data_IF_327558370506
#
_entry.id   IF_327558370506
#
_cell.length_a   1.000
_cell.length_b   1.000
_cell.length_c   1.000
_cell.angle_alpha   90.00
_cell.angle_beta   90.00
_cell.angle_gamma   90.00
#
_symmetry.space_group_name_H-M   'P 1'
#
loop_
_entity.id
_entity.type
_entity.pdbx_description
1 polymer ?
#
# COMPACT_ATOMS: atom_id res chain seq x y z
N UNK A 1 -33.85 -45.49 -41.11
CA UNK A 1 -34.37 -44.04 -42.06
C UNK A 1 -34.22 -43.14 -41.12
N UNK A 2 -33.48 -42.07 -40.54
CA UNK A 2 -32.36 -41.71 -41.77
C UNK A 2 -33.28 -40.23 -42.12
N UNK A 3 -33.22 -38.85 -42.36
CA UNK A 3 -31.80 -38.56 -42.00
C UNK A 3 -32.95 -36.66 -42.08
N UNK A 4 -31.97 -35.79 -41.58
CA UNK A 4 -32.36 -34.79 -41.07
C UNK A 4 -31.56 -33.78 -40.75
N UNK A 5 -29.80 -33.57 -40.94
CA UNK A 5 -29.41 -32.72 -40.35
C UNK A 5 -29.15 -31.19 -41.25
N UNK A 6 -29.32 -30.59 -40.81
CA UNK A 6 -28.16 -29.04 -41.09
C UNK A 6 -29.15 -28.16 -40.62
N UNK A 7 -28.64 -27.32 -39.84
CA UNK A 7 -27.52 -26.11 -39.80
C UNK A 7 -27.54 -24.51 -39.75
N UNK A 8 -26.87 -24.47 -38.16
CA UNK A 8 -26.31 -22.87 -38.62
C UNK A 8 -27.10 -21.62 -38.41
N UNK A 9 -27.28 -20.61 -36.96
CA UNK A 9 -26.88 -19.47 -36.81
C UNK A 9 -25.82 -19.44 -35.74
N UNK A 10 -24.71 -19.88 -36.35
CA UNK A 10 -23.62 -19.43 -35.28
C UNK A 10 -23.65 -18.14 -35.20
N UNK A 11 -23.67 -16.99 -33.99
CA UNK A 11 -22.95 -15.71 -34.25
C UNK A 11 -24.07 -14.73 -33.16
N UNK A 12 -23.76 -14.18 -31.96
CA UNK A 12 -22.69 -13.55 -31.81
C UNK A 12 -22.31 -13.46 -30.36
N UNK A 13 -21.44 -14.97 -30.42
CA UNK A 13 -20.70 -15.36 -28.80
C UNK A 13 -19.36 -14.32 -29.45
N UNK A 14 -19.02 -13.01 -28.04
CA UNK A 14 -17.56 -12.63 -28.01
C UNK A 14 -17.38 -11.47 -28.58
N UNK A 15 -17.73 -10.87 -28.99
CA UNK A 15 -17.80 -9.63 -29.21
C UNK A 15 -17.80 -8.49 -27.90
N UNK A 16 -17.10 -8.91 -27.06
CA UNK A 16 -17.43 -7.66 -26.13
C UNK A 16 -15.65 -7.12 -26.10
N UNK A 17 -15.21 -6.15 -26.41
CA UNK A 17 -14.46 -5.40 -26.96
C UNK A 17 -13.76 -5.63 -25.80
N UNK A 18 -12.48 -6.30 -26.33
CA UNK A 18 -10.88 -6.42 -25.72
C UNK A 18 -10.91 -4.89 -24.64
N UNK A 19 -11.26 -4.88 -23.34
CA UNK A 19 -11.34 -3.67 -22.69
C UNK A 19 -9.72 -3.75 -22.64
N UNK A 20 -8.67 -2.71 -22.46
CA UNK A 20 -7.30 -2.75 -23.00
C UNK A 20 -6.79 -2.90 -21.35
N UNK A 21 -7.63 -3.12 -20.30
CA UNK A 21 -7.44 -3.82 -19.30
C UNK A 21 -7.20 -5.01 -19.03
N UNK A 22 -8.10 -5.84 -19.43
CA UNK A 22 -8.09 -7.22 -19.16
C UNK A 22 -7.64 -8.05 -20.14
N UNK A 23 -6.82 -7.39 -20.97
CA UNK A 23 -5.46 -7.65 -21.52
C UNK A 23 -4.41 -7.31 -21.25
N UNK A 24 -3.94 -6.40 -20.59
CA UNK A 24 -2.87 -5.93 -19.67
C UNK A 24 -2.76 -7.42 -18.04
N UNK A 25 -4.21 -7.76 -17.95
CA UNK A 25 -3.51 -8.89 -16.85
C UNK A 25 -3.96 -9.98 -17.50
N UNK A 26 -4.06 -10.36 -18.42
CA UNK A 26 -3.83 -11.87 -19.52
C UNK A 26 -2.27 -12.11 -19.56
N UNK A 27 -1.28 -10.73 -20.40
CA UNK A 27 -0.14 -10.50 -20.43
C UNK A 27 0.64 -10.48 -19.21
N UNK A 28 1.48 -11.63 -19.48
CA UNK A 28 2.52 -12.21 -18.07
C UNK A 28 3.10 -10.76 -17.53
N UNK A 29 3.76 -9.88 -18.50
CA UNK A 29 4.29 -8.75 -18.07
C UNK A 29 3.42 -7.59 -17.58
N UNK A 30 1.96 -7.35 -18.12
CA UNK A 30 1.12 -6.28 -17.57
C UNK A 30 0.80 -7.19 -16.29
N UNK A 31 0.24 -8.23 -16.13
CA UNK A 31 0.14 -8.52 -14.86
C UNK A 31 1.04 -8.13 -13.90
N UNK A 32 2.34 -8.57 -14.05
CA UNK A 32 3.65 -8.23 -12.67
C UNK A 32 3.47 -6.40 -12.61
N UNK A 33 3.45 -5.65 -13.88
CA UNK A 33 3.48 -3.93 -13.61
C UNK A 33 2.66 -3.59 -12.49
N UNK A 34 0.80 -4.59 -12.79
CA UNK A 34 0.26 -4.02 -12.49
C UNK A 34 0.20 -4.05 -10.35
N UNK A 35 0.69 -5.59 -10.45
CA UNK A 35 1.26 -5.98 -8.98
C UNK A 35 2.49 -5.13 -8.31
N UNK A 36 3.10 -4.53 -9.25
CA UNK A 36 4.39 -3.70 -8.64
C UNK A 36 3.89 -2.11 -8.22
N UNK A 37 2.88 -1.66 -9.04
CA UNK A 37 2.37 -0.31 -9.23
C UNK A 37 1.01 -0.64 -7.92
N UNK A 38 0.70 -1.64 -7.45
CA UNK A 38 -0.23 -1.52 -6.51
C UNK A 38 0.45 -1.54 -5.34
N UNK A 39 1.47 -2.27 -5.17
CA UNK A 39 2.53 -2.69 -4.12
C UNK A 39 3.03 -1.15 -3.48
N UNK A 40 3.48 -0.19 -4.55
CA UNK A 40 4.03 0.72 -5.04
C UNK A 40 2.83 1.84 -3.95
N UNK A 41 2.03 1.73 -4.41
CA UNK A 41 0.59 2.83 -4.04
C UNK A 41 0.30 2.03 -2.50
N UNK A 42 0.49 0.78 -2.35
CA UNK A 42 -0.32 -0.10 -0.93
C UNK A 42 1.15 0.95 -0.12
N UNK A 43 2.08 0.73 -0.37
CA UNK A 43 3.37 1.61 0.55
C UNK A 43 3.45 2.89 0.96
N UNK A 44 3.30 3.75 -0.05
CA UNK A 44 2.64 4.96 -0.15
C UNK A 44 1.86 5.83 0.59
N UNK A 45 0.67 4.56 0.76
CA UNK A 45 -0.76 4.88 1.55
C UNK A 45 -0.25 4.96 3.16
N UNK A 46 0.46 3.87 3.36
CA UNK A 46 0.66 3.19 4.70
C UNK A 46 1.14 4.34 5.59
N UNK A 47 2.69 4.47 4.55
CA UNK A 47 4.00 5.44 4.85
C UNK A 47 2.87 7.20 5.19
N UNK A 48 2.48 6.98 4.72
CA UNK A 48 1.38 8.60 4.69
C UNK A 48 0.34 8.55 5.48
N UNK A 49 -0.21 7.17 6.22
CA UNK A 49 -1.34 7.39 7.22
C UNK A 49 -0.37 7.12 8.65
N UNK A 50 0.22 6.39 8.21
CA UNK A 50 1.28 6.50 10.08
C UNK A 50 1.77 7.68 10.10
N UNK A 51 2.37 8.42 9.18
CA UNK A 51 2.69 9.84 9.37
C UNK A 51 2.43 10.82 9.99
N UNK A 52 0.38 10.73 9.26
CA UNK A 52 -0.40 11.69 9.80
C UNK A 52 -1.39 10.88 11.07
N UNK A 53 -1.18 9.80 11.57
CA UNK A 53 -1.37 9.27 12.61
C UNK A 53 -0.48 9.71 13.53
N UNK A 54 0.81 9.65 13.70
CA UNK A 54 1.89 10.39 14.78
C UNK A 54 1.16 11.42 15.00
N UNK A 55 1.16 12.39 13.83
CA UNK A 55 0.92 13.89 13.96
C UNK A 55 -0.80 14.26 14.95
N UNK A 56 -1.73 13.48 14.37
CA UNK A 56 -3.02 13.26 15.23
C UNK A 56 -2.71 12.97 16.58
N UNK A 57 -2.25 11.70 16.54
CA UNK A 57 -1.74 11.09 18.44
C UNK A 57 -1.60 12.68 19.16
N UNK A 58 -0.22 13.42 19.08
CA UNK A 58 0.38 14.41 19.29
C UNK A 58 -0.72 15.67 19.50
N UNK A 59 -1.62 16.13 19.07
CA UNK A 59 -2.54 16.80 18.67
C UNK A 59 -3.70 16.33 19.90
N UNK A 60 -4.02 15.00 19.61
CA UNK A 60 -5.08 14.49 20.62
C UNK A 60 -4.73 14.75 22.31
N UNK A 61 -3.20 14.44 22.22
CA UNK A 61 -2.56 14.61 23.34
C UNK A 61 -2.42 15.96 24.04
N UNK A 62 -2.30 16.94 23.26
CA UNK A 62 -2.17 17.96 23.47
C UNK A 62 -4.08 18.74 24.23
N UNK A 63 -4.92 18.08 22.96
CA UNK A 63 -5.80 18.28 23.85
C UNK A 63 -6.48 18.29 24.27
N UNK A 64 -6.23 16.62 25.17
CA UNK A 64 -6.40 16.22 26.48
C UNK A 64 -5.72 17.00 27.57
N UNK A 65 -4.59 17.16 27.86
CA UNK A 65 -3.54 17.66 28.67
C UNK A 65 -3.90 19.30 28.57
N UNK A 66 -4.96 19.93 28.14
CA UNK A 66 -5.30 21.74 27.86
C UNK A 66 -3.67 22.11 27.39
N UNK A 67 -3.13 21.20 26.68
CA UNK A 67 -1.85 22.08 25.96
C UNK A 67 -1.81 22.20 24.75
N UNK A 68 -1.53 23.27 23.93
CA UNK A 68 -1.50 23.51 22.67
C UNK A 68 -0.35 22.22 21.88
N UNK A 69 -1.15 21.85 21.16
CA UNK A 69 -0.72 20.84 19.97
C UNK A 69 0.72 21.47 19.11
N UNK A 70 0.96 20.75 18.33
CA UNK A 70 1.95 21.21 17.46
C UNK A 70 1.37 22.38 16.27
N UNK A 71 2.19 23.61 16.59
CA UNK A 71 1.15 24.69 16.13
C UNK A 71 2.47 25.80 15.66
N UNK A 72 4.07 25.58 15.93
CA UNK A 72 4.80 26.66 14.97
C UNK A 72 5.82 26.42 13.89
N UNK A 73 5.65 25.15 13.28
CA UNK A 73 6.14 24.78 12.18
C UNK A 73 5.52 24.93 11.03
N UNK A 74 3.89 25.18 10.62
CA UNK A 74 3.04 25.52 9.93
C UNK A 74 1.98 25.47 10.20
N UNK A 75 0.73 25.55 9.38
CA UNK A 75 -0.27 25.39 9.51
C UNK A 75 -1.01 24.44 10.38
N UNK A 76 -1.74 24.44 11.17
CA UNK A 76 -2.05 23.07 12.27
C UNK A 76 -0.98 22.47 12.52
N UNK A 77 1.15 22.72 12.48
CA UNK A 77 1.83 22.08 12.48
C UNK A 77 1.93 20.81 11.72
N UNK A 78 1.36 20.93 10.66
CA UNK A 78 1.65 19.27 9.81
C UNK A 78 3.06 18.96 9.34
N UNK A 79 3.97 20.53 9.38
CA UNK A 79 4.92 20.54 8.75
C UNK A 79 5.93 19.67 9.72
N UNK A 80 5.47 19.56 10.69
CA UNK A 80 6.17 19.32 11.90
C UNK A 80 6.59 17.37 11.80
N UNK A 81 5.78 16.96 10.71
CA UNK A 81 6.33 15.45 10.11
C UNK A 81 7.35 15.37 8.87
N UNK A 82 7.15 16.21 8.32
CA UNK A 82 8.20 16.72 7.47
C UNK A 82 9.72 16.84 8.14
N UNK A 83 9.65 17.86 9.37
CA UNK A 83 11.01 17.97 10.13
C UNK A 83 11.46 16.97 10.63
N UNK A 84 10.33 15.78 11.34
CA UNK A 84 10.51 14.77 12.02
C UNK A 84 11.49 13.82 11.47
N UNK A 85 10.80 13.59 10.15
CA UNK A 85 11.31 12.77 9.27
C UNK A 85 12.62 13.39 8.53
N UNK A 86 13.16 14.43 8.64
CA UNK A 86 14.25 15.40 7.66
C UNK A 86 15.07 15.19 9.23
N UNK A 87 14.95 14.88 10.46
CA UNK A 87 15.58 14.94 11.64
C UNK A 87 16.17 13.76 11.62
N UNK A 88 15.25 12.31 11.16
CA UNK A 88 15.89 11.12 11.35
C UNK A 88 16.91 10.80 10.21
N UNK A 89 16.15 11.10 8.92
CA UNK A 89 17.21 11.23 7.55
C UNK A 89 18.90 11.32 8.14
N UNK A 90 19.12 12.68 8.90
CA UNK A 90 20.05 13.60 8.91
C UNK A 90 20.51 12.48 10.71
N UNK A 91 19.93 12.59 10.96
CA UNK A 91 20.59 10.96 12.29
C UNK A 91 21.70 9.89 12.47
N UNK A 92 22.32 10.47 13.24
CA UNK A 92 23.80 9.47 12.75
C UNK A 92 23.11 8.47 13.31
N UNK A 93 23.52 7.29 11.99
CA UNK A 93 23.27 5.53 12.68
C UNK A 93 24.53 5.67 13.76
N UNK A 94 24.56 5.46 14.44
CA UNK A 94 25.68 5.26 15.83
C UNK A 94 25.34 3.33 16.27
N UNK A 95 26.93 2.61 15.85
CA UNK A 95 26.33 1.14 15.95
C UNK A 95 27.24 0.98 17.37
N UNK A 96 26.47 0.47 18.44
CA UNK A 96 26.97 0.43 19.90
C UNK A 96 28.55 -0.66 19.48
N UNK A 97 29.72 -0.06 19.83
CA UNK A 97 31.27 -1.15 19.66
C UNK A 97 31.36 -2.48 20.07
N UNK A 98 29.99 -2.56 21.46
CA UNK A 98 29.83 -3.55 22.15
C UNK A 98 28.76 -4.36 21.56
N UNK A 99 28.31 -4.51 20.21
CA UNK A 99 27.28 -5.44 20.15
C UNK A 99 27.80 -6.20 18.34
N UNK A 100 26.63 -7.29 18.82
CA UNK A 100 26.64 -8.38 17.73
C UNK A 100 25.84 -7.25 16.50
N UNK A 101 26.50 -7.00 15.59
CA UNK A 101 26.08 -6.65 14.53
C UNK A 101 24.77 -7.07 13.52
N UNK A 102 24.65 -8.47 13.73
CA UNK A 102 24.23 -9.44 12.93
C UNK A 102 22.54 -9.54 13.57
N UNK A 103 23.14 -8.95 14.97
CA UNK A 103 21.61 -9.37 15.55
C UNK A 103 20.73 -7.70 15.34
N UNK A 104 21.81 -6.35 15.64
CA UNK A 104 21.94 -5.01 15.69
C UNK A 104 20.71 -4.87 14.49
N UNK A 105 21.15 -5.58 13.13
CA UNK A 105 20.64 -4.97 12.08
C UNK A 105 19.49 -6.24 11.86
N UNK A 106 19.35 -7.22 12.29
CA UNK A 106 17.93 -7.98 12.26
C UNK A 106 16.61 -7.55 12.83
N UNK A 107 16.87 -7.49 14.38
CA UNK A 107 15.98 -7.29 15.23
C UNK A 107 15.29 -5.97 14.66
N UNK A 108 15.30 -5.04 13.99
CA UNK A 108 14.44 -4.24 13.47
C UNK A 108 14.12 -4.07 12.19
N UNK A 109 14.82 -5.25 10.98
CA UNK A 109 14.25 -5.50 10.30
C UNK A 109 13.45 -6.55 10.43
N UNK A 110 13.19 -7.60 11.09
CA UNK A 110 11.95 -8.45 11.68
C UNK A 110 11.15 -7.68 12.05
N UNK A 111 10.97 -6.51 12.57
CA UNK A 111 9.89 -6.13 12.98
C UNK A 111 8.95 -5.28 11.77
N UNK A 112 10.01 -4.72 11.43
CA UNK A 112 9.56 -3.87 9.73
C UNK A 112 8.78 -5.01 8.81
N UNK A 113 9.44 -6.13 8.48
CA UNK A 113 9.20 -6.88 8.03
C UNK A 113 7.66 -7.32 8.28
N UNK A 114 7.00 -7.99 9.36
CA UNK A 114 6.21 -8.48 9.95
C UNK A 114 5.09 -7.78 9.86
N UNK A 115 5.56 -5.96 10.10
CA UNK A 115 4.75 -5.11 10.00
C UNK A 115 3.51 -4.78 8.26
N UNK A 116 4.50 -5.30 7.41
CA UNK A 116 4.07 -5.54 6.34
C UNK A 116 3.27 -6.29 6.17
N UNK A 117 3.37 -7.74 6.83
CA UNK A 117 3.10 -8.77 6.40
C UNK A 117 1.61 -8.84 6.73
N UNK A 118 1.40 -8.20 7.36
CA UNK A 118 -0.16 -7.85 8.28
C UNK A 118 -0.79 -7.08 7.37
N UNK A 119 -0.30 -6.36 6.62
CA UNK A 119 -1.11 -5.02 5.92
C UNK A 119 -1.31 -6.20 4.41
N UNK A 120 -0.90 -7.03 4.34
CA UNK A 120 -1.14 -7.83 2.71
C UNK A 120 -1.88 -8.87 2.85
N UNK A 121 -3.03 -9.32 4.17
CA UNK A 121 -3.62 -10.32 4.34
C UNK A 121 -5.15 -9.22 4.10
N UNK A 122 -5.13 -7.78 4.61
CA UNK A 122 -6.34 -6.92 4.22
C UNK A 122 -6.69 -7.07 3.07
N UNK A 123 -7.68 -7.65 2.62
CA UNK A 123 -8.43 -7.53 1.77
C UNK A 123 -9.17 -6.09 1.00
N UNK A 124 -8.44 -5.43 0.18
CA UNK A 124 -8.74 -3.85 0.15
C UNK A 124 -9.60 -4.25 -1.72
N UNK A 125 -9.95 -5.27 -2.21
CA UNK A 125 -10.62 -5.38 -3.13
C UNK A 125 -11.92 -5.07 -3.01
N UNK A 126 -12.96 -3.82 -3.94
CA UNK A 126 -14.46 -3.61 -4.52
C UNK A 126 -14.21 -5.14 -5.14
N UNK A 127 -15.29 -6.04 -4.22
CA UNK A 127 -15.80 -7.08 -5.06
C UNK A 127 -16.60 -6.21 -6.16
N UNK A 128 -16.83 -6.05 -7.23
CA UNK A 128 -17.52 -5.79 -8.18
C UNK A 128 -18.10 -7.11 -8.90
N UNK A 129 -19.53 -7.53 -8.42
CA UNK A 129 -20.28 -8.45 -8.92
C UNK A 129 -20.21 -8.91 -10.61
N UNK A 130 -19.03 -10.17 -10.72
CA UNK A 130 -19.48 -11.06 -11.81
C UNK A 130 -20.24 -11.88 -11.69
N UNK A 131 -21.31 -11.48 -12.34
CA UNK A 131 -22.67 -12.31 -11.97
C UNK A 131 -22.28 -13.36 -13.48
N UNK A 132 -22.53 -14.73 -13.34
CA UNK A 132 -22.53 -15.56 -14.25
C UNK A 132 -23.43 -15.36 -15.70
#
# INVERSE_FOLDING_TARGET
MGYGETQRLPGKAGQRGSNSVTQIYNDPIGHWVVVVVAMALLLFVVLTATAYTVWFERVALGRIQRRPGPNRVGPFGLMQLAADGIKLAFKESFVPAKTDKIIYVLAPTIGVAAAFLAWTVIPIGLWYNVQY
#
